data_IF_571305565954
#
_entry.id   IF_571305565954
#
_cell.length_a   1.000
_cell.length_b   1.000
_cell.length_c   1.000
_cell.angle_alpha   90.00
_cell.angle_beta   90.00
_cell.angle_gamma   90.00
#
_symmetry.space_group_name_H-M   'P 1'
#
loop_
_entity.id
_entity.type
_entity.pdbx_description
1 polymer ?
#
# COMPACT_ATOMS: atom_id res chain seq x y z
N UNK A 1 -16.53 5.42 -6.16
CA UNK A 1 -16.13 4.41 -5.64
C UNK A 1 -15.90 4.02 -3.95
N UNK A 2 -16.72 2.61 -4.04
CA UNK A 2 -16.11 1.56 -2.51
C UNK A 2 -14.33 2.08 -2.93
N UNK A 3 -14.02 1.97 -1.63
CA UNK A 3 -12.71 2.64 -1.42
C UNK A 3 -12.01 1.56 -2.02
N UNK A 4 -11.11 2.01 -2.91
CA UNK A 4 -9.91 1.39 -3.83
C UNK A 4 -8.35 1.28 -3.09
N UNK A 5 -8.56 1.57 -1.93
CA UNK A 5 -7.47 1.44 -0.94
C UNK A 5 -6.88 0.03 -0.82
N UNK A 6 -8.00 -0.38 0.25
CA UNK A 6 -8.07 -1.74 0.52
C UNK A 6 -6.93 -3.12 -0.33
N UNK A 7 -7.38 -2.73 -1.57
CA UNK A 7 -6.88 -4.03 -2.50
C UNK A 7 -5.27 -3.54 -2.40
N UNK A 8 -4.73 -2.25 -2.42
CA UNK A 8 -3.57 -1.71 -2.44
C UNK A 8 -2.67 -2.69 -1.07
N UNK A 9 -3.67 -1.85 0.16
CA UNK A 9 -2.87 -2.43 1.50
C UNK A 9 -2.51 -4.21 1.18
N UNK A 10 -3.62 -4.59 0.63
CA UNK A 10 -3.64 -6.17 1.31
C UNK A 10 -2.42 -6.60 -0.11
N UNK A 11 -2.08 -6.01 -1.39
CA UNK A 11 -1.04 -6.47 -1.93
C UNK A 11 0.75 -6.03 -1.38
N UNK A 12 0.47 -4.40 -0.60
CA UNK A 12 1.86 -4.21 0.44
C UNK A 12 1.99 -5.16 1.68
N UNK A 13 1.19 -6.45 1.73
CA UNK A 13 1.05 -7.16 2.85
C UNK A 13 -0.19 -7.48 4.18
N UNK A 14 -0.97 -6.14 4.35
CA UNK A 14 -1.54 -5.39 5.69
C UNK A 14 -3.04 -6.44 4.87
N UNK A 15 -3.24 -6.86 5.93
CA UNK A 15 -4.82 -7.24 6.46
C UNK A 15 -5.60 -6.08 7.01
N UNK A 16 -6.73 -5.82 6.65
CA UNK A 16 -7.51 -4.34 6.61
C UNK A 16 -8.69 -4.92 7.61
N UNK A 17 -8.36 -5.22 9.06
CA UNK A 17 -9.17 -5.41 10.00
C UNK A 17 -10.69 -4.94 9.79
N UNK A 18 -10.55 -3.19 10.17
CA UNK A 18 -11.95 -2.16 10.05
C UNK A 18 -11.15 -1.11 9.07
N UNK A 19 -12.21 -0.20 8.49
CA UNK A 19 -12.30 0.92 8.17
C UNK A 19 -13.50 1.52 8.29
N UNK A 20 -13.09 2.98 8.40
CA UNK A 20 -14.03 4.35 8.91
C UNK A 20 -13.99 5.26 8.07
N UNK A 21 -15.01 5.35 7.37
CA UNK A 21 -14.32 6.78 6.32
C UNK A 21 -15.57 8.26 6.77
N UNK A 22 -14.88 9.59 7.17
CA UNK A 22 -15.33 10.49 7.34
C UNK A 22 -15.48 11.66 6.48
N UNK A 23 -16.33 12.49 6.24
CA UNK A 23 -16.80 13.35 5.17
C UNK A 23 -16.42 14.42 6.35
N UNK A 24 -15.81 15.25 5.89
CA UNK A 24 -15.49 16.68 6.80
C UNK A 24 -15.43 17.84 5.21
N UNK A 25 -16.27 18.66 5.83
CA UNK A 25 -16.24 20.05 4.84
C UNK A 25 -17.51 20.44 4.70
N UNK A 26 -18.08 21.38 4.33
CA UNK A 26 -19.07 21.63 3.15
C UNK A 26 -19.42 21.77 2.18
N UNK A 27 -20.43 22.41 1.09
CA UNK A 27 -21.15 22.67 0.31
C UNK A 27 -20.12 23.24 -0.60
N UNK A 28 -19.54 24.70 0.01
CA UNK A 28 -19.06 25.98 0.20
C UNK A 28 -17.51 25.76 -0.36
N UNK A 29 -16.81 25.03 0.84
CA UNK A 29 -15.31 24.70 0.89
C UNK A 29 -14.93 23.45 0.05
N UNK A 30 -15.77 22.58 -0.54
CA UNK A 30 -15.52 21.16 -1.06
C UNK A 30 -15.16 20.54 0.28
N UNK A 31 -16.41 18.95 -0.42
CA UNK A 31 -15.88 18.10 0.99
C UNK A 31 -14.77 17.15 0.68
N UNK A 32 -13.85 16.75 2.20
CA UNK A 32 -12.61 15.62 1.81
C UNK A 32 -13.30 14.80 2.19
N UNK A 33 -12.69 13.26 2.45
CA UNK A 33 -12.94 12.15 2.93
C UNK A 33 -11.65 11.43 3.68
N UNK A 34 -12.12 11.38 4.95
CA UNK A 34 -10.84 11.03 5.78
C UNK A 34 -11.39 9.52 6.11
N UNK A 35 -9.99 8.54 5.56
CA UNK A 35 -10.14 6.90 5.93
C UNK A 35 -9.09 6.38 6.89
N UNK A 36 -10.18 6.25 8.18
CA UNK A 36 -9.42 5.49 9.05
C UNK A 36 -9.36 3.97 9.28
N UNK A 37 -8.28 3.10 9.32
CA UNK A 37 -8.32 1.91 9.28
C UNK A 37 -7.31 1.33 10.03
N UNK A 38 -7.53 0.13 10.30
CA UNK A 38 -7.07 -0.64 11.70
C UNK A 38 -6.21 -1.93 10.50
N UNK A 39 -5.13 -2.08 10.90
CA UNK A 39 -4.04 -2.94 9.82
C UNK A 39 -3.48 -3.81 10.44
N UNK A 40 -3.29 -4.64 9.79
CA UNK A 40 -2.26 -5.84 10.92
C UNK A 40 -1.81 -6.73 9.70
N UNK A 41 -0.30 -6.57 9.91
CA UNK A 41 0.69 -7.77 9.07
C UNK A 41 0.12 -9.41 8.75
N UNK A 42 -0.16 -9.11 7.63
CA UNK A 42 -0.75 -10.78 6.96
C UNK A 42 0.18 -12.08 6.93
N UNK A 43 1.61 -11.60 7.31
CA UNK A 43 2.38 -12.28 7.87
C UNK A 43 2.77 -12.68 9.04
N UNK A 44 2.16 -12.32 9.82
CA UNK A 44 2.00 -12.38 11.27
C UNK A 44 3.63 -11.83 12.17
N UNK A 45 4.25 -11.72 11.40
CA UNK A 45 5.29 -10.38 12.00
C UNK A 45 4.74 -9.21 12.51
N UNK A 46 5.35 -8.60 13.42
CA UNK A 46 5.31 -6.87 13.92
C UNK A 46 5.27 -6.37 12.44
N UNK A 47 4.55 -5.06 12.53
CA UNK A 47 4.44 -3.65 11.52
C UNK A 47 5.93 -3.14 12.35
N UNK A 48 6.79 -2.96 11.26
CA UNK A 48 7.76 -2.02 11.61
C UNK A 48 7.46 -0.86 11.36
N UNK A 49 7.93 0.17 12.40
CA UNK A 49 7.28 1.78 12.03
C UNK A 49 8.70 2.59 12.64
N UNK A 50 9.62 1.53 12.75
CA UNK A 50 11.14 2.64 13.21
C UNK A 50 11.24 4.07 11.80
N UNK A 51 10.59 4.06 11.45
CA UNK A 51 10.72 5.50 10.35
C UNK A 51 9.69 5.60 10.39
N UNK A 52 8.99 5.83 10.75
CA UNK A 52 7.35 6.72 11.45
C UNK A 52 6.37 6.07 10.08
N UNK A 53 6.57 5.21 9.25
CA UNK A 53 5.47 4.62 8.08
C UNK A 53 5.97 4.88 7.07
N UNK A 54 7.06 5.70 6.92
CA UNK A 54 7.70 6.02 5.02
C UNK A 54 7.81 5.08 4.52
N UNK A 55 7.97 4.03 5.12
CA UNK A 55 7.98 2.92 3.72
C UNK A 55 6.77 2.55 3.48
N UNK A 56 6.07 2.50 4.00
CA UNK A 56 4.38 2.13 3.88
C UNK A 56 3.47 2.83 2.92
N UNK A 57 3.89 4.46 3.20
CA UNK A 57 3.82 5.42 2.89
C UNK A 57 4.08 5.60 0.63
N UNK A 58 5.57 5.28 1.00
CA UNK A 58 6.14 4.93 -0.07
C UNK A 58 5.32 3.72 -1.24
N UNK A 59 4.87 3.01 -0.79
CA UNK A 59 4.26 1.48 -1.11
C UNK A 59 3.20 1.95 -1.64
N UNK A 60 2.26 2.44 -0.72
CA UNK A 60 0.77 3.02 -0.41
C UNK A 60 0.54 3.74 -2.19
N UNK A 61 1.60 4.63 -1.86
CA UNK A 61 0.83 6.17 -2.78
C UNK A 61 1.96 5.65 -4.00
N UNK A 62 2.45 5.03 -4.18
CA UNK A 62 3.24 4.54 -5.62
C UNK A 62 2.15 3.86 -6.47
N UNK A 63 1.36 2.79 -5.33
CA UNK A 63 1.03 1.78 -6.29
C UNK A 63 -0.82 2.74 -6.63
N UNK A 64 -1.04 3.45 -5.41
CA UNK A 64 -2.48 4.70 -5.78
C UNK A 64 -2.43 5.53 -6.77
N UNK A 65 -1.22 6.00 -7.23
CA UNK A 65 -0.97 6.79 -8.31
C UNK A 65 -0.64 6.36 -9.57
N UNK A 66 -0.72 4.78 -9.42
CA UNK A 66 -0.57 4.28 -10.83
C UNK A 66 1.07 3.64 -11.11
N UNK A 67 2.15 4.36 -10.84
CA UNK A 67 3.58 4.58 -10.72
C UNK A 67 4.13 3.48 -11.09
N UNK A 68 3.53 2.38 -9.75
CA UNK A 68 3.76 1.19 -10.27
C UNK A 68 2.50 -0.03 -9.69
N UNK A 69 2.97 -1.32 -10.18
CA UNK A 69 2.06 -1.90 -10.58
C UNK A 69 1.25 -2.88 -9.30
N UNK A 70 0.33 -3.08 -9.02
CA UNK A 70 -0.74 -3.66 -8.12
C UNK A 70 -0.55 -5.08 -8.00
N UNK A 71 0.53 -5.47 -7.76
CA UNK A 71 1.14 -7.38 -7.88
C UNK A 71 1.62 -7.51 -6.41
N UNK A 72 1.92 -9.24 -6.51
CA UNK A 72 2.45 -9.53 -4.65
C UNK A 72 3.71 -9.45 -4.97
N UNK A 73 4.43 -8.46 -6.01
CA UNK A 73 5.87 -7.95 -5.36
C UNK A 73 5.80 -6.58 -4.50
N UNK A 74 4.61 -6.53 -4.10
CA UNK A 74 4.36 -5.04 -3.26
C UNK A 74 4.54 -5.78 -1.66
N UNK A 75 4.03 -7.10 -1.63
CA UNK A 75 4.45 -8.09 -0.38
C UNK A 75 5.80 -7.61 0.17
N UNK A 76 7.06 -7.53 -0.34
CA UNK A 76 8.20 -7.25 -0.31
C UNK A 76 8.54 -5.89 0.61
N UNK A 77 7.36 -4.59 0.92
CA UNK A 77 7.59 -3.93 1.96
C UNK A 77 7.65 -4.67 3.15
N UNK A 78 6.81 -5.45 3.59
CA UNK A 78 5.78 -5.85 4.79
C UNK A 78 7.06 -7.37 4.87
N UNK A 79 7.87 -7.81 4.38
CA UNK A 79 8.65 -8.93 4.25
C UNK A 79 9.75 -9.17 4.06
N UNK A 80 10.22 -7.75 3.17
CA UNK A 80 11.70 -7.54 3.53
C UNK A 80 12.14 -6.11 3.44
N UNK A 81 11.58 -5.26 4.25
CA UNK A 81 11.63 -3.87 4.24
C UNK A 81 12.06 -3.01 2.88
N UNK A 82 11.62 -3.35 1.56
CA UNK A 82 12.04 -2.82 0.54
C UNK A 82 11.29 -1.63 0.00
N UNK A 83 11.50 -0.78 -0.49
CA UNK A 83 10.96 0.83 -1.15
C UNK A 83 10.41 0.06 -2.42
N UNK A 84 9.57 1.09 -2.77
CA UNK A 84 8.71 0.91 -4.25
C UNK A 84 9.45 1.02 -5.30
N UNK A 85 10.99 1.69 -5.55
CA UNK A 85 11.89 1.54 -6.71
C UNK A 85 12.82 0.17 -6.57
N UNK A 86 13.10 -0.28 -5.06
CA UNK A 86 13.54 -1.69 -5.23
C UNK A 86 12.61 -2.53 -5.75
N UNK A 87 11.55 -2.28 -5.28
CA UNK A 87 10.20 -3.69 -5.27
C UNK A 87 10.60 -3.74 -7.31
N UNK A 88 10.39 -2.44 -7.74
CA UNK A 88 10.65 -2.42 -8.91
C UNK A 88 11.88 -2.62 -9.52
N UNK A 89 12.49 -2.82 -9.07
CA UNK A 89 13.79 -3.46 -9.78
C UNK A 89 14.20 -5.15 -9.71
N UNK A 90 13.37 -5.53 -8.81
CA UNK A 90 13.38 -7.01 -8.45
C UNK A 90 12.32 -7.57 -9.73
N UNK A 91 11.08 -6.60 -9.39
CA UNK A 91 9.96 -6.90 -10.43
C UNK A 91 10.40 -6.63 -11.72
N UNK A 92 11.33 -6.37 -12.26
CA UNK A 92 12.04 -6.15 -13.86
C UNK A 92 12.83 -7.18 -13.72
N UNK A 93 13.36 -8.03 -13.01
CA UNK A 93 14.12 -8.95 -12.94
C UNK A 93 13.50 -10.42 -13.24
N UNK A 94 12.26 -10.40 -12.17
CA UNK A 94 11.46 -11.55 -12.59
C UNK A 94 10.42 -11.55 -13.85
N UNK A 95 10.11 -10.31 -14.69
CA UNK A 95 9.61 -10.19 -15.78
C UNK A 95 10.80 -10.64 -16.91
N UNK A 96 11.91 -10.84 -16.40
CA UNK A 96 12.96 -10.87 -17.66
C UNK A 96 13.56 -12.47 -17.70
N UNK A 97 13.15 -13.07 -16.49
CA UNK A 97 13.36 -14.61 -16.21
C UNK A 97 12.54 -15.30 -16.67
N UNK A 98 10.86 -15.18 -16.80
CA UNK A 98 9.70 -15.28 -17.14
C UNK A 98 9.67 -15.75 -18.50
N UNK A 99 10.51 -14.18 -19.35
CA UNK A 99 10.10 -14.43 -20.91
C UNK A 99 11.32 -15.34 -21.47
N UNK A 100 12.01 -16.21 -20.96
CA UNK A 100 13.02 -17.60 -21.21
C UNK A 100 11.98 -18.70 -21.03
#
# INVERSE_FOLDING_TARGET
ALSGGVPVLEKIGFRVISERTFAVGDEASGMVFIHDMELENSYGARIDLADGGALFEDAFLSVWRGDVDNDGYNGLAQTAGLWSGEITILRAYGRYLQQV
#
